data_IF_671310294674
#
_entry.id   IF_671310294674
#
_cell.length_a   1.000
_cell.length_b   1.000
_cell.length_c   1.000
_cell.angle_alpha   90.00
_cell.angle_beta   90.00
_cell.angle_gamma   90.00
#
_symmetry.space_group_name_H-M   'P 1'
#
loop_
_entity.id
_entity.type
_entity.pdbx_description
1 polymer ?
#
# COMPACT_ATOMS: atom_id res chain seq x y z
N UNK A 1 12.54 9.83 -3.84
CA UNK A 1 13.25 8.56 -4.28
C UNK A 1 13.80 8.26 -2.41
N UNK A 2 14.23 8.51 -1.70
CA UNK A 2 14.64 8.43 0.12
C UNK A 2 13.04 7.21 0.52
N UNK A 3 12.15 8.49 0.23
CA UNK A 3 10.91 8.50 1.16
C UNK A 3 9.94 6.87 0.62
N UNK A 4 10.24 6.22 -0.68
CA UNK A 4 10.18 5.22 -1.63
C UNK A 4 10.95 3.73 -0.71
N UNK A 5 12.28 4.14 -0.63
CA UNK A 5 13.25 3.27 -0.56
C UNK A 5 12.92 2.80 1.03
N UNK A 6 12.50 3.59 2.33
CA UNK A 6 11.86 3.57 3.23
C UNK A 6 10.67 2.99 3.71
N UNK A 7 9.88 3.29 2.92
CA UNK A 7 8.08 2.29 2.77
C UNK A 7 8.49 1.10 2.33
N UNK A 8 9.32 0.61 1.26
CA UNK A 8 9.94 -1.20 0.67
C UNK A 8 10.81 -1.70 1.71
N UNK A 9 10.96 -0.92 2.72
CA UNK A 9 11.82 -1.37 3.75
C UNK A 9 10.98 -1.40 5.20
N UNK A 10 9.97 -0.99 5.49
CA UNK A 10 9.05 -1.21 6.61
C UNK A 10 8.36 -2.62 6.42
N UNK A 11 7.80 -2.95 4.80
CA UNK A 11 7.30 -4.25 4.08
C UNK A 11 8.43 -5.27 4.86
N UNK A 12 9.95 -5.08 5.07
CA UNK A 12 10.31 -6.15 4.28
C UNK A 12 11.16 -6.21 6.54
N UNK A 13 10.68 -5.48 6.81
CA UNK A 13 10.66 -5.46 8.60
C UNK A 13 10.18 -7.17 9.46
N UNK A 14 10.30 -7.39 10.51
CA UNK A 14 9.85 -8.77 11.60
C UNK A 14 9.12 -8.09 11.74
N UNK A 15 7.51 -8.53 11.81
CA UNK A 15 6.32 -8.37 12.45
C UNK A 15 6.62 -8.02 14.00
N UNK A 16 6.59 -6.80 14.86
CA UNK A 16 6.41 -7.04 15.98
C UNK A 16 5.01 -7.62 16.77
N UNK A 17 5.40 -8.95 17.43
CA UNK A 17 4.04 -9.96 17.49
C UNK A 17 3.47 -8.92 18.43
N UNK A 18 3.81 -8.14 19.66
CA UNK A 18 3.20 -7.22 20.47
C UNK A 18 2.23 -6.67 20.01
N UNK A 19 2.18 -6.07 18.64
CA UNK A 19 0.82 -5.15 18.35
C UNK A 19 0.54 -5.76 17.26
N UNK A 20 0.15 -6.73 16.79
CA UNK A 20 -0.06 -7.14 15.63
C UNK A 20 -1.40 -6.70 15.11
N UNK A 21 -2.68 -5.57 16.32
CA UNK A 21 -3.45 -5.25 15.58
C UNK A 21 -3.54 -3.60 15.55
N UNK A 22 -2.81 -3.14 15.93
CA UNK A 22 -2.27 -1.94 15.29
C UNK A 22 -0.88 -1.84 13.89
N UNK A 23 -0.76 -2.65 14.05
CA UNK A 23 0.78 -2.95 13.43
C UNK A 23 0.35 -3.86 11.81
N UNK A 24 -0.82 -4.53 11.81
CA UNK A 24 -1.36 -4.85 10.46
C UNK A 24 -1.99 -3.89 9.57
N UNK A 25 -1.57 -2.55 9.52
CA UNK A 25 -2.13 -1.19 8.92
C UNK A 25 -0.77 -0.58 7.86
N UNK A 26 -0.25 -0.68 8.75
CA UNK A 26 1.26 -0.31 8.78
C UNK A 26 2.47 -1.15 7.96
N UNK A 27 2.20 -2.45 8.43
CA UNK A 27 3.21 -3.36 7.47
C UNK A 27 2.08 -3.68 6.42
N UNK A 28 1.23 -3.75 6.15
CA UNK A 28 0.19 -4.44 5.34
C UNK A 28 -0.29 -3.21 4.52
N UNK A 29 -1.51 -2.64 4.05
CA UNK A 29 -2.74 -2.08 3.73
C UNK A 29 -2.17 -0.57 3.20
N UNK A 30 -1.68 0.05 4.55
CA UNK A 30 -1.31 1.59 4.66
C UNK A 30 0.30 1.79 3.70
N UNK A 31 1.20 1.08 3.96
CA UNK A 31 2.42 0.93 3.19
C UNK A 31 2.11 0.91 2.07
N UNK A 32 1.39 -0.06 1.32
CA UNK A 32 1.16 -0.15 -0.18
C UNK A 32 0.31 0.87 -0.68
N UNK A 33 -0.46 1.76 0.27
CA UNK A 33 -1.39 2.60 -0.22
C UNK A 33 -0.37 3.85 -0.47
N UNK A 34 0.93 3.97 0.28
CA UNK A 34 1.56 5.06 -0.58
C UNK A 34 2.10 5.37 -0.87
N UNK A 35 2.55 3.72 -1.38
CA UNK A 35 3.43 3.19 -3.12
C UNK A 35 2.58 3.26 -3.96
N UNK A 36 1.27 3.25 -3.87
CA UNK A 36 0.30 3.37 -5.32
C UNK A 36 0.65 5.23 -5.40
N UNK A 37 0.47 5.64 -4.31
CA UNK A 37 0.02 7.47 -4.36
C UNK A 37 1.07 7.68 -5.15
N UNK A 38 2.76 7.22 -4.63
CA UNK A 38 3.96 7.66 -5.13
C UNK A 38 4.47 7.17 -6.78
N UNK A 39 3.51 5.87 -6.99
CA UNK A 39 3.80 5.66 -8.25
C UNK A 39 2.63 6.42 -8.93
N UNK A 40 1.73 6.71 -8.63
CA UNK A 40 0.79 7.97 -9.40
C UNK A 40 1.37 9.21 -9.57
N UNK A 41 2.05 9.72 -9.28
CA UNK A 41 2.93 11.19 -8.92
C UNK A 41 4.09 10.92 -9.83
N UNK A 42 4.61 9.72 -9.71
CA UNK A 42 5.22 9.23 -11.10
C UNK A 42 5.14 9.13 -12.40
N UNK A 43 3.41 8.96 -12.51
CA UNK A 43 2.78 8.25 -14.27
C UNK A 43 3.36 6.81 -14.19
N UNK A 44 3.64 6.29 -13.02
CA UNK A 44 3.52 4.68 -13.71
C UNK A 44 2.29 4.08 -13.21
N UNK A 45 1.67 4.62 -13.90
CA UNK A 45 -0.05 3.72 -13.34
C UNK A 45 -0.21 2.37 -13.25
N UNK A 46 0.96 1.43 -13.91
CA UNK A 46 1.01 -0.29 -14.09
C UNK A 46 1.31 -0.20 -12.79
N UNK A 47 2.32 0.52 -11.86
CA UNK A 47 2.81 -0.02 -10.68
C UNK A 47 1.64 0.83 -9.76
N UNK A 48 1.08 1.87 -9.67
CA UNK A 48 0.01 1.97 -8.92
C UNK A 48 -1.33 1.23 -8.73
N UNK A 49 -1.60 0.49 -10.15
CA UNK A 49 -2.47 -0.67 -10.41
C UNK A 49 -2.32 -1.58 -9.34
N UNK A 50 -1.13 -2.50 -9.85
CA UNK A 50 -0.83 -3.35 -9.05
C UNK A 50 -0.35 -3.21 -7.46
N UNK A 51 0.08 -2.09 -6.70
CA UNK A 51 -0.04 -1.85 -5.77
C UNK A 51 -1.23 -1.90 -4.82
N UNK A 52 -2.72 -1.34 -5.26
CA UNK A 52 -3.59 -1.04 -5.24
C UNK A 52 -4.57 -2.71 -5.15
N UNK A 53 -4.04 -3.18 -6.24
CA UNK A 53 -4.35 -4.84 -6.32
C UNK A 53 -3.69 -5.57 -4.41
N UNK A 54 -2.67 -5.46 -4.64
CA UNK A 54 -2.20 -5.89 -3.34
C UNK A 54 -2.81 -5.33 -1.93
N UNK A 55 -3.12 -4.02 -1.65
CA UNK A 55 -4.23 -3.26 -0.73
C UNK A 55 -5.15 -4.01 -0.50
N UNK A 56 -6.15 -4.53 -1.58
CA UNK A 56 -7.25 -4.89 -1.73
C UNK A 56 -7.30 -6.39 -0.98
N UNK A 57 -6.24 -7.55 -1.44
CA UNK A 57 -5.96 -8.43 -1.20
C UNK A 57 -5.59 -8.70 0.14
N UNK A 58 -5.24 -7.83 1.09
CA UNK A 58 -4.89 -7.50 2.49
C UNK A 58 -5.79 -7.06 2.93
N UNK A 59 -6.44 -5.97 2.20
CA UNK A 59 -7.85 -5.50 3.34
C UNK A 59 -8.72 -5.34 2.27
N UNK A 60 -10.19 -6.23 1.81
CA UNK A 60 -10.73 -6.29 0.56
C UNK A 60 -11.34 -4.76 1.18
N UNK A 61 -11.73 -4.15 2.01
CA UNK A 61 -12.60 -2.71 2.63
C UNK A 61 -12.07 -1.56 2.69
N UNK A 62 -10.75 -1.77 1.85
CA UNK A 62 -10.17 -0.48 2.01
C UNK A 62 -10.26 0.93 0.92
N UNK A 63 -11.24 1.85 1.78
CA UNK A 63 -12.15 3.08 1.17
C UNK A 63 -11.56 3.69 -0.61
N UNK A 64 -10.47 3.96 0.15
CA UNK A 64 -9.46 3.98 -0.76
C UNK A 64 -9.13 3.91 -1.91
N UNK A 65 -8.80 2.17 -2.04
CA UNK A 65 -8.42 1.80 -2.59
C UNK A 65 -9.47 0.76 -3.79
N UNK A 66 -10.81 0.60 -2.85
CA UNK A 66 -11.93 0.85 -3.85
C UNK A 66 -12.29 1.98 -4.53
N UNK A 67 -12.46 3.35 -4.21
CA UNK A 67 -12.82 4.36 -4.69
C UNK A 67 -12.03 4.51 -6.17
N UNK A 68 -10.50 4.63 -6.07
CA UNK A 68 -9.43 4.49 -7.58
C UNK A 68 -9.27 3.43 -7.92
N UNK A 69 -9.97 2.54 -8.05
CA UNK A 69 -10.27 0.95 -8.72
C UNK A 69 -11.36 1.02 -9.40
N UNK A 70 -12.12 2.13 -8.86
CA UNK A 70 -13.71 2.33 -9.82
C UNK A 70 -13.57 3.04 -10.73
N UNK A 71 -12.53 4.33 -10.44
CA UNK A 71 -12.09 5.32 -11.33
C UNK A 71 -11.59 4.82 -12.52
N UNK A 72 -10.81 3.55 -12.47
CA UNK A 72 -10.02 3.38 -13.25
C UNK A 72 -10.90 2.50 -14.48
N UNK A 73 -12.38 2.13 -14.95
CA UNK A 73 -13.10 1.54 -15.14
C UNK A 73 -14.24 2.02 -16.33
#
# INVERSE_FOLDING_TARGET
MILEACWRRILTLKRPDQFCSVDQGIYGHLTLRNLAVMAEERGDQAEARRLRRMVLDACPGDAEAMARGEAAQ
#
